data_IF_384719250307
#
_entry.id   IF_384719250307
#
_cell.length_a   1.000
_cell.length_b   1.000
_cell.length_c   1.000
_cell.angle_alpha   90.00
_cell.angle_beta   90.00
_cell.angle_gamma   90.00
#
_symmetry.space_group_name_H-M   'P 1'
#
loop_
_entity.id
_entity.type
_entity.pdbx_description
1 polymer ?
#
# COMPACT_ATOMS: atom_id res chain seq x y z
N UNK A 1 32.11 16.34 -11.75
CA UNK A 1 31.60 15.29 -12.89
C UNK A 1 30.78 15.94 -13.69
N UNK A 2 31.18 15.37 -15.01
CA UNK A 2 30.22 15.59 -16.16
C UNK A 2 29.24 15.06 -15.89
N UNK A 3 27.93 15.35 -15.53
CA UNK A 3 26.21 14.54 -15.40
C UNK A 3 26.19 14.32 -16.97
N UNK A 4 26.11 13.06 -17.03
CA UNK A 4 25.57 12.49 -18.27
C UNK A 4 24.52 12.13 -18.63
N UNK A 5 24.63 12.42 -20.17
CA UNK A 5 22.99 12.27 -20.78
C UNK A 5 22.58 11.18 -20.52
N UNK A 6 21.49 10.71 -19.74
CA UNK A 6 20.54 9.67 -20.21
C UNK A 6 20.11 9.18 -21.37
N UNK A 7 20.62 8.03 -22.50
CA UNK A 7 19.38 7.54 -23.22
C UNK A 7 19.78 9.06 -24.72
N UNK A 8 21.03 9.73 -24.60
CA UNK A 8 21.27 10.95 -24.99
C UNK A 8 20.25 11.91 -25.19
N UNK A 9 19.45 12.15 -24.10
CA UNK A 9 18.31 12.83 -24.18
C UNK A 9 18.25 13.49 -22.93
N UNK A 10 18.04 13.00 -21.93
CA UNK A 10 17.66 13.19 -20.42
C UNK A 10 19.41 13.74 -19.45
N UNK A 11 19.70 15.20 -19.70
CA UNK A 11 20.58 15.75 -18.83
C UNK A 11 20.07 15.92 -17.93
N UNK A 12 21.27 15.16 -16.90
CA UNK A 12 20.67 15.29 -15.54
C UNK A 12 20.99 16.23 -14.52
N UNK A 13 20.61 16.90 -13.74
CA UNK A 13 21.04 18.12 -13.49
C UNK A 13 20.83 18.42 -11.75
N UNK A 14 20.08 17.66 -11.01
CA UNK A 14 20.10 17.37 -9.89
C UNK A 14 19.64 16.17 -8.99
N UNK A 15 19.94 15.64 -7.65
CA UNK A 15 19.35 14.30 -7.13
C UNK A 15 18.16 15.21 -6.59
N UNK A 16 16.61 14.60 -6.74
CA UNK A 16 15.55 14.95 -5.73
C UNK A 16 16.07 13.61 -4.92
N UNK A 17 16.03 12.42 -4.96
CA UNK A 17 15.78 11.55 -3.91
C UNK A 17 16.26 10.00 -4.53
N UNK A 18 16.85 9.74 -3.22
CA UNK A 18 17.29 8.60 -3.02
C UNK A 18 16.87 7.35 -2.06
N UNK A 19 16.71 6.26 -3.03
CA UNK A 19 16.03 4.97 -2.37
C UNK A 19 16.70 3.76 -1.94
N UNK A 20 16.38 2.00 -1.52
CA UNK A 20 17.24 1.06 -1.75
C UNK A 20 17.28 0.82 -2.71
N UNK A 21 16.55 0.77 -3.82
CA UNK A 21 16.44 0.26 -5.34
C UNK A 21 16.61 1.11 -6.89
N UNK A 22 16.82 2.41 -6.18
CA UNK A 22 16.67 3.77 -7.38
C UNK A 22 17.03 5.10 -6.34
N UNK A 23 17.28 5.67 -7.27
CA UNK A 23 17.70 7.17 -7.52
C UNK A 23 16.95 7.96 -7.95
N UNK A 24 16.14 9.44 -8.21
CA UNK A 24 15.33 9.97 -8.62
C UNK A 24 15.89 11.36 -8.46
N UNK A 25 16.53 11.69 -9.89
CA UNK A 25 17.17 12.95 -10.49
C UNK A 25 16.17 13.78 -11.29
N UNK A 26 16.42 15.60 -11.03
CA UNK A 26 15.78 16.50 -11.99
C UNK A 26 16.84 16.21 -13.16
N UNK A 27 15.79 16.15 -14.14
CA UNK A 27 16.67 15.82 -15.59
C UNK A 27 16.09 17.26 -16.82
N UNK A 28 16.92 17.66 -17.59
CA UNK A 28 16.21 18.23 -18.87
C UNK A 28 16.35 17.52 -19.86
N UNK A 29 14.81 17.39 -20.47
CA UNK A 29 14.75 16.69 -21.92
C UNK A 29 14.88 17.56 -23.02
N UNK A 30 16.42 17.26 -23.13
CA UNK A 30 16.95 18.13 -24.51
C UNK A 30 16.26 18.11 -25.68
N UNK A 31 14.70 17.40 -25.80
CA UNK A 31 14.39 17.04 -27.14
C UNK A 31 13.17 18.08 -27.01
N UNK A 32 12.10 18.06 -26.04
CA UNK A 32 11.15 19.30 -25.56
C UNK A 32 11.25 19.84 -24.83
N UNK A 33 12.64 20.18 -24.51
CA UNK A 33 12.97 21.49 -23.70
C UNK A 33 12.10 22.05 -22.24
N UNK A 34 11.96 20.23 -21.54
CA UNK A 34 11.47 20.62 -20.43
C UNK A 34 12.03 19.88 -19.19
N UNK A 35 11.84 20.34 -17.91
CA UNK A 35 12.40 19.34 -16.93
C UNK A 35 11.17 18.28 -16.49
N UNK A 36 11.56 17.26 -16.11
CA UNK A 36 11.21 16.00 -15.98
C UNK A 36 12.35 15.35 -14.73
N UNK A 37 11.59 15.06 -13.97
CA UNK A 37 12.39 13.32 -13.10
C UNK A 37 12.56 12.11 -14.04
N UNK A 38 13.78 11.31 -13.49
CA UNK A 38 14.08 10.40 -14.33
C UNK A 38 14.52 9.83 -12.89
N UNK A 39 14.27 8.66 -12.66
CA UNK A 39 14.65 7.35 -11.90
C UNK A 39 15.40 6.47 -12.45
N UNK A 40 16.39 6.39 -11.55
CA UNK A 40 17.16 5.33 -12.06
C UNK A 40 17.29 4.25 -11.18
N UNK A 41 17.43 2.80 -12.35
CA UNK A 41 17.34 1.84 -11.45
C UNK A 41 18.85 1.70 -10.21
N UNK A 42 19.35 1.10 -9.33
CA UNK A 42 20.44 1.24 -8.60
C UNK A 42 21.69 -0.08 -9.57
N UNK A 43 22.65 0.47 -9.60
CA UNK A 43 23.64 -0.14 -10.82
C UNK A 43 23.84 -1.72 -10.31
N UNK A 44 24.09 -1.89 -8.87
CA UNK A 44 24.33 -3.35 -8.43
C UNK A 44 22.78 -4.27 -8.27
N UNK A 45 21.69 -3.55 -8.84
CA UNK A 45 20.25 -4.84 -9.05
C UNK A 45 20.36 -4.48 -10.63
N UNK A 46 20.97 -3.81 -11.92
CA UNK A 46 20.60 -4.18 -12.91
C UNK A 46 20.79 -5.81 -13.45
N UNK A 47 21.78 -5.94 -12.85
CA UNK A 47 22.29 -7.58 -13.30
C UNK A 47 21.41 -8.52 -12.61
N UNK A 48 20.15 -8.44 -12.01
CA UNK A 48 19.66 -9.51 -11.10
C UNK A 48 18.02 -8.86 -12.18
N UNK A 49 17.63 -9.87 -13.28
CA UNK A 49 16.53 -9.86 -13.88
C UNK A 49 15.22 -9.50 -12.69
N UNK A 50 14.80 -10.12 -11.81
CA UNK A 50 13.85 -10.09 -10.98
C UNK A 50 13.63 -8.43 -10.46
N UNK A 51 14.66 -7.82 -10.41
CA UNK A 51 14.54 -6.03 -9.80
C UNK A 51 14.10 -5.35 -11.11
N UNK A 52 15.26 -5.64 -12.42
CA UNK A 52 15.13 -4.86 -13.63
C UNK A 52 13.36 -5.97 -14.11
N UNK A 53 12.91 -6.59 -14.06
CA UNK A 53 11.33 -7.18 -14.71
C UNK A 53 10.91 -6.20 -13.14
N UNK A 54 10.59 -6.02 -12.06
CA UNK A 54 9.68 -5.41 -11.45
C UNK A 54 10.07 -3.78 -11.83
N UNK A 55 11.32 -3.05 -12.13
CA UNK A 55 10.90 -1.82 -12.29
C UNK A 55 10.36 -1.25 -13.53
N UNK A 56 10.38 -2.31 -14.58
CA UNK A 56 9.96 -2.38 -15.95
C UNK A 56 8.22 -2.16 -16.02
N UNK A 57 7.61 -3.16 -14.80
CA UNK A 57 6.36 -3.92 -14.89
C UNK A 57 5.88 -2.46 -13.99
N UNK A 58 6.75 -1.90 -13.03
CA UNK A 58 6.46 -0.37 -12.15
C UNK A 58 6.28 0.80 -13.44
N UNK A 59 7.09 1.10 -14.40
CA UNK A 59 6.67 1.96 -14.95
C UNK A 59 5.70 1.71 -16.01
N UNK A 60 5.20 0.83 -16.77
CA UNK A 60 4.50 0.05 -17.58
C UNK A 60 3.23 0.05 -16.72
N UNK A 61 3.06 -0.33 -15.74
CA UNK A 61 1.83 0.11 -15.03
C UNK A 61 1.48 1.52 -14.64
N UNK A 62 2.23 2.22 -14.32
CA UNK A 62 2.56 3.45 -14.27
C UNK A 62 1.80 4.12 -15.64
N UNK A 63 2.54 4.03 -16.39
CA UNK A 63 2.14 4.55 -17.84
C UNK A 63 0.83 4.73 -18.31
N UNK A 64 -0.01 3.78 -17.82
CA UNK A 64 -1.63 3.67 -18.06
C UNK A 64 -2.11 4.23 -17.31
N UNK A 65 -2.03 5.43 -16.44
CA UNK A 65 -2.73 6.01 -15.11
C UNK A 65 -2.18 7.22 -15.93
N UNK A 66 -3.79 7.76 -16.58
CA UNK A 66 -3.48 9.73 -16.72
C UNK A 66 -4.76 9.87 -16.36
N UNK A 67 -4.54 10.94 -14.95
CA UNK A 67 -4.91 11.67 -14.05
C UNK A 67 -4.32 12.74 -13.48
N UNK A 68 -5.05 14.17 -13.00
CA UNK A 68 -4.31 14.95 -12.46
C UNK A 68 -3.36 14.68 -10.81
N UNK A 69 -4.19 13.70 -10.08
CA UNK A 69 -3.49 13.45 -8.79
C UNK A 69 -2.16 12.08 -9.06
N UNK A 70 -2.31 11.90 -10.56
CA UNK A 70 -1.10 10.76 -10.43
C UNK A 70 0.07 11.22 -11.32
N UNK A 71 0.99 11.15 -10.53
CA UNK A 71 2.63 11.69 -11.90
C UNK A 71 2.60 10.43 -13.23
N UNK A 72 2.50 11.39 -13.84
CA UNK A 72 2.22 10.79 -15.78
C UNK A 72 3.91 10.61 -15.53
N UNK A 73 3.85 9.16 -16.12
CA UNK A 73 5.29 8.67 -16.62
C UNK A 73 5.32 8.47 -18.12
N UNK A 74 6.38 9.46 -18.49
CA UNK A 74 6.66 9.89 -20.27
C UNK A 74 6.70 8.60 -20.84
N UNK A 75 8.63 8.12 -20.17
CA UNK A 75 9.22 7.20 -20.97
C UNK A 75 9.88 5.84 -20.27
N UNK A 76 10.51 5.14 -20.89
CA UNK A 76 10.85 4.22 -20.41
C UNK A 76 11.99 3.51 -21.03
N UNK A 77 12.93 2.82 -20.59
CA UNK A 77 14.19 2.56 -21.26
C UNK A 77 15.53 2.16 -20.54
N UNK A 78 16.27 1.42 -21.43
CA UNK A 78 17.49 1.36 -20.60
C UNK A 78 18.67 2.03 -21.71
N UNK A 79 19.87 2.51 -21.11
CA UNK A 79 20.47 3.77 -21.72
C UNK A 79 21.23 2.43 -22.33
N UNK A 80 21.72 2.71 -23.69
CA UNK A 80 22.24 1.43 -24.34
C UNK A 80 24.12 1.74 -24.07
N UNK A 81 24.76 2.93 -23.60
CA UNK A 81 25.77 3.53 -23.30
C UNK A 81 26.42 2.71 -22.26
N UNK A 82 25.39 3.20 -20.98
CA UNK A 82 25.62 2.82 -19.67
C UNK A 82 25.55 1.54 -18.94
N UNK A 83 23.88 0.85 -20.14
CA UNK A 83 23.07 -0.13 -19.51
C UNK A 83 22.08 0.40 -18.29
N UNK A 84 21.87 1.51 -17.95
CA UNK A 84 21.07 2.09 -17.17
C UNK A 84 19.53 1.68 -17.76
N UNK A 85 18.91 1.28 -16.18
CA UNK A 85 17.21 1.07 -16.50
C UNK A 85 16.80 2.65 -16.03
N UNK A 86 16.15 3.26 -16.71
CA UNK A 86 15.64 4.47 -15.95
C UNK A 86 13.79 4.26 -16.64
N UNK A 87 13.31 5.33 -16.17
CA UNK A 87 11.59 5.86 -15.81
C UNK A 87 12.15 7.18 -15.95
N UNK A 88 11.58 7.85 -16.69
CA UNK A 88 11.05 9.34 -17.37
C UNK A 88 9.86 9.65 -16.96
N UNK A 89 9.59 10.78 -15.68
CA UNK A 89 8.35 10.46 -15.29
C UNK A 89 8.12 12.68 -15.16
N UNK A 90 7.22 12.68 -14.83
CA UNK A 90 6.68 14.25 -14.50
C UNK A 90 7.37 14.79 -13.15
N UNK A 91 8.39 16.42 -13.58
CA UNK A 91 8.55 16.36 -12.01
C UNK A 91 7.50 17.29 -11.62
N UNK A 92 7.61 17.34 -10.76
CA UNK A 92 6.48 18.22 -9.28
C UNK A 92 7.48 19.33 -8.96
N UNK A 93 6.99 20.34 -9.04
CA UNK A 93 7.74 21.31 -8.50
C UNK A 93 7.43 21.86 -7.26
N UNK A 94 8.35 21.25 -5.90
CA UNK A 94 7.33 21.46 -4.67
C UNK A 94 8.02 20.36 -3.69
N UNK A 95 6.94 19.71 -2.71
CA UNK A 95 7.83 18.94 -1.93
C UNK A 95 6.50 17.84 -1.73
N UNK A 96 7.58 16.90 -1.45
CA UNK A 96 6.73 15.72 -0.88
C UNK A 96 5.78 15.90 0.22
N UNK A 97 4.86 15.39 1.03
CA UNK A 97 4.45 14.87 2.31
C UNK A 97 5.34 14.65 3.53
N UNK A 98 6.26 13.73 3.43
CA UNK A 98 7.74 13.26 4.02
C UNK A 98 8.05 14.77 4.22
N UNK A 99 8.51 15.33 3.28
CA UNK A 99 9.34 16.86 3.63
C UNK A 99 8.50 17.86 4.50
N UNK A 100 7.11 18.08 4.36
CA UNK A 100 6.02 18.81 4.95
C UNK A 100 6.14 18.42 6.34
N UNK A 101 5.91 17.10 6.50
CA UNK A 101 6.07 16.36 7.58
C UNK A 101 7.08 16.70 8.55
N UNK A 102 8.56 16.51 8.03
CA UNK A 102 10.06 17.05 8.73
C UNK A 102 9.63 18.09 8.94
N UNK A 103 9.83 19.43 7.82
CA UNK A 103 9.77 20.33 8.23
C UNK A 103 8.98 21.65 9.38
N UNK A 104 7.51 20.67 9.14
CA UNK A 104 6.20 21.76 9.63
C UNK A 104 6.01 20.57 11.19
N UNK A 105 6.61 19.70 10.84
CA UNK A 105 5.67 18.23 11.82
C UNK A 105 4.71 17.78 11.73
N UNK A 106 3.44 18.84 11.54
CA UNK A 106 2.20 18.67 11.02
C UNK A 106 1.13 19.52 9.98
N UNK A 107 0.45 19.42 9.65
CA UNK A 107 -0.55 20.53 8.55
C UNK A 107 -2.03 21.05 9.20
N UNK A 108 -2.22 22.07 8.90
CA UNK A 108 -3.98 22.42 9.50
C UNK A 108 -4.72 21.28 8.85
N UNK A 109 -5.80 21.17 9.64
CA UNK A 109 -6.82 19.90 9.21
C UNK A 109 -7.27 20.47 8.04
N UNK A 110 -7.69 21.01 7.13
CA UNK A 110 -8.20 21.71 6.13
C UNK A 110 -7.18 21.49 5.03
N UNK A 111 -6.25 21.94 5.01
CA UNK A 111 -4.64 21.92 4.48
C UNK A 111 -4.92 19.79 3.99
N UNK A 112 -4.54 19.45 5.36
CA UNK A 112 -4.68 17.83 5.71
C UNK A 112 -5.67 17.24 4.79
N UNK A 113 -6.82 17.39 4.77
CA UNK A 113 -7.93 17.47 4.36
C UNK A 113 -8.16 17.34 2.34
N UNK A 114 -7.28 18.46 2.42
CA UNK A 114 -7.40 18.92 0.92
C UNK A 114 -6.26 17.80 -0.14
N UNK A 115 -5.40 17.46 0.92
CA UNK A 115 -4.03 17.15 0.14
C UNK A 115 -4.46 15.65 0.12
N UNK A 116 -5.25 15.01 1.08
CA UNK A 116 -5.90 13.65 0.98
C UNK A 116 -7.29 13.10 0.32
N UNK A 117 -8.19 14.43 0.09
CA UNK A 117 -9.33 14.11 -1.00
C UNK A 117 -8.56 14.25 -2.41
N UNK A 118 -7.41 14.81 -2.72
CA UNK A 118 -7.16 14.53 -3.94
C UNK A 118 -5.82 13.12 -4.28
N UNK A 119 -5.41 12.81 -2.98
CA UNK A 119 -4.62 11.18 -2.70
C UNK A 119 -5.89 10.53 -3.57
N UNK A 120 -6.62 10.67 -2.72
CA UNK A 120 -8.39 9.81 -2.87
C UNK A 120 -8.77 9.67 -4.27
N UNK A 121 -8.60 11.11 -4.95
CA UNK A 121 -9.25 10.49 -6.28
C UNK A 121 -8.23 9.84 -7.53
N UNK A 122 -6.98 10.14 -7.53
CA UNK A 122 -5.70 9.66 -7.71
C UNK A 122 -6.17 8.08 -7.43
N UNK A 123 -6.15 7.81 -6.02
CA UNK A 123 -6.37 6.18 -5.77
C UNK A 123 -7.21 5.64 -6.73
N UNK A 124 -8.39 6.49 -6.15
CA UNK A 124 -9.84 5.76 -6.66
C UNK A 124 -9.75 5.51 -8.80
N UNK A 125 -8.93 6.45 -9.02
CA UNK A 125 -8.37 6.10 -10.35
C UNK A 125 -7.96 5.23 -10.99
N UNK A 126 -6.91 4.84 -10.26
CA UNK A 126 -6.00 4.04 -9.95
C UNK A 126 -6.60 2.22 -9.82
N UNK A 127 -7.45 1.90 -8.95
CA UNK A 127 -8.43 1.21 -8.63
C UNK A 127 -9.09 0.63 -9.95
N UNK A 128 -9.82 1.59 -10.22
CA UNK A 128 -10.80 1.21 -11.35
C UNK A 128 -9.88 0.96 -12.47
N UNK A 129 -8.67 1.23 -13.05
CA UNK A 129 -7.78 0.55 -13.70
C UNK A 129 -7.32 -0.50 -13.48
N UNK A 130 -7.58 -1.17 -12.18
CA UNK A 130 -6.84 -2.86 -12.05
C UNK A 130 -5.42 -2.49 -10.94
N UNK A 131 -5.37 -1.06 -10.87
CA UNK A 131 -3.79 -0.41 -10.26
C UNK A 131 -4.14 -0.63 -8.65
N UNK A 132 -3.45 -1.16 -8.10
CA UNK A 132 -3.27 -0.94 -6.77
C UNK A 132 -2.00 -0.58 -5.79
N UNK A 133 -1.64 0.72 -5.77
CA UNK A 133 -0.64 1.45 -5.15
C UNK A 133 0.74 0.31 -4.09
N UNK A 134 -0.13 -0.17 -3.40
CA UNK A 134 0.71 -1.44 -2.44
C UNK A 134 1.80 -0.28 -1.67
N UNK A 135 2.49 1.12 -1.60
CA UNK A 135 3.32 1.65 -0.76
C UNK A 135 3.07 3.40 -0.91
N UNK A 136 1.53 3.26 -0.01
CA UNK A 136 1.36 4.74 0.00
C UNK A 136 1.55 4.98 1.49
N UNK A 137 2.68 6.59 1.31
CA UNK A 137 3.42 7.12 2.59
C UNK A 137 3.25 8.38 1.83
N UNK A 138 3.80 9.03 2.82
CA UNK A 138 3.75 10.54 2.92
C UNK A 138 4.87 10.80 1.47
N UNK A 139 5.86 10.35 1.53
CA UNK A 139 7.10 10.34 0.61
C UNK A 139 6.72 10.04 -1.23
N UNK A 140 5.36 9.42 -0.98
CA UNK A 140 4.78 9.14 -2.15
C UNK A 140 3.53 10.24 -2.49
N UNK A 141 3.43 10.96 -2.13
CA UNK A 141 2.46 11.86 -2.06
C UNK A 141 3.22 13.10 -2.54
N UNK A 142 3.61 13.98 -3.35
CA UNK A 142 3.93 15.25 -3.88
C UNK A 142 2.86 16.48 -4.08
N UNK A 143 3.35 17.25 -3.64
CA UNK A 143 2.54 18.81 -3.58
C UNK A 143 2.92 20.03 -4.52
N UNK A 144 2.49 19.99 -5.85
CA UNK A 144 3.12 21.29 -6.15
C UNK A 144 2.65 22.18 -5.16
N UNK A 145 3.90 23.84 -5.77
CA UNK A 145 3.82 25.06 -5.18
C UNK A 145 2.45 25.68 -5.04
N UNK A 146 1.92 25.12 -6.20
CA UNK A 146 0.41 25.38 -6.59
C UNK A 146 -0.65 24.73 -5.48
N UNK A 147 -0.43 23.93 -4.78
CA UNK A 147 -1.35 22.75 -3.76
C UNK A 147 -2.29 20.77 -4.76
N UNK A 148 -1.69 21.45 -6.04
CA UNK A 148 -2.00 20.42 -6.56
C UNK A 148 -1.36 18.97 -5.95
N UNK A 149 -1.67 17.79 -5.73
CA UNK A 149 -1.07 16.55 -5.33
C UNK A 149 -1.27 15.35 -6.12
N UNK A 150 -0.42 14.85 -5.98
CA UNK A 150 0.25 13.69 -7.23
C UNK A 150 0.74 12.80 -6.55
N UNK A 151 0.08 11.37 -6.52
CA UNK A 151 0.65 10.35 -5.88
C UNK A 151 1.72 9.70 -7.38
N UNK A 152 2.81 9.10 -6.51
CA UNK A 152 4.28 8.83 -7.01
C UNK A 152 4.19 7.50 -6.30
N UNK A 153 5.06 6.80 -7.64
CA UNK A 153 5.89 5.34 -7.12
C UNK A 153 4.82 4.35 -6.80
N UNK A 154 4.28 3.67 -7.78
CA UNK A 154 3.00 3.01 -7.61
C UNK A 154 3.91 1.48 -7.30
N UNK A 155 3.39 1.55 -5.95
CA UNK A 155 4.88 0.03 -5.64
C UNK A 155 3.85 -1.44 -6.32
N UNK A 156 3.74 -1.73 -7.38
CA UNK A 156 3.51 -2.92 -7.88
C UNK A 156 4.69 -3.89 -7.49
N UNK A 157 6.51 -3.41 -7.86
CA UNK A 157 7.14 -4.82 -7.09
C UNK A 157 6.95 -5.14 -6.09
N UNK A 158 6.43 -4.76 -4.68
CA UNK A 158 6.58 -5.14 -3.87
C UNK A 158 5.52 -6.38 -2.95
N UNK A 159 4.65 -6.26 -4.60
CA UNK A 159 3.56 -7.89 -3.91
C UNK A 159 4.55 -8.92 -4.40
N UNK A 160 5.45 -8.83 -5.00
CA UNK A 160 6.09 -10.33 -4.69
C UNK A 160 7.41 -10.89 -3.64
N UNK A 161 7.55 -9.52 -2.78
CA UNK A 161 8.86 -10.01 -1.71
C UNK A 161 7.74 -10.63 -0.09
N UNK A 162 7.94 -11.97 -0.24
CA UNK A 162 7.97 -13.10 0.67
C UNK A 162 9.29 -13.13 1.30
N UNK A 163 10.16 -12.37 0.89
CA UNK A 163 11.61 -12.68 1.05
C UNK A 163 12.51 -11.75 1.63
N UNK A 164 12.62 -10.37 1.54
CA UNK A 164 13.75 -9.62 1.95
C UNK A 164 13.21 -8.48 3.05
N UNK A 165 12.21 -8.70 4.14
CA UNK A 165 12.32 -8.25 5.17
C UNK A 165 13.57 -7.89 6.11
N UNK A 166 14.30 -8.46 5.40
CA UNK A 166 15.66 -8.60 6.52
C UNK A 166 17.10 -7.54 6.04
N UNK A 167 16.43 -6.28 5.73
CA UNK A 167 17.76 -5.07 5.88
C UNK A 167 16.83 -4.16 7.11
N UNK A 168 17.62 -4.19 8.18
CA UNK A 168 17.60 -3.63 9.44
C UNK A 168 17.99 -2.21 8.79
N UNK A 169 17.19 -0.79 9.26
CA UNK A 169 17.30 0.20 9.19
C UNK A 169 16.43 1.42 8.60
N UNK A 170 16.33 1.11 7.77
CA UNK A 170 15.59 1.72 6.50
C UNK A 170 13.82 1.34 6.44
N UNK A 171 13.79 -0.01 6.71
CA UNK A 171 12.60 -0.78 6.44
C UNK A 171 11.38 0.00 7.39
N UNK A 172 12.21 0.14 8.73
CA UNK A 172 10.87 0.55 9.55
C UNK A 172 10.16 1.47 9.45
N UNK A 173 10.37 2.85 8.76
CA UNK A 173 10.03 3.96 8.53
C UNK A 173 8.61 4.06 7.59
N UNK A 174 9.13 2.43 6.54
CA UNK A 174 7.97 2.69 5.63
C UNK A 174 6.81 1.55 6.06
N UNK A 175 7.37 0.53 6.88
CA UNK A 175 6.75 -0.50 7.65
C UNK A 175 5.33 0.04 8.80
N UNK A 176 5.18 1.41 9.16
CA UNK A 176 4.74 2.18 9.83
C UNK A 176 3.45 2.39 9.27
N UNK A 177 3.22 2.16 7.38
CA UNK A 177 2.14 2.54 6.97
C UNK A 177 1.60 0.99 6.17
N UNK A 178 2.38 0.36 6.25
CA UNK A 178 1.87 -1.64 6.07
C UNK A 178 0.49 -1.45 6.53
N UNK A 179 -0.66 -2.07 5.61
CA UNK A 179 -1.87 -2.52 6.22
C UNK A 179 -1.95 -4.01 6.99
N UNK A 180 -2.43 -4.19 8.03
CA UNK A 180 -2.55 -5.50 8.95
C UNK A 180 -2.27 -6.78 8.14
N UNK A 181 -3.08 -6.93 7.03
CA UNK A 181 -2.87 -7.77 5.93
C UNK A 181 -1.53 -7.86 4.82
N UNK A 182 -0.98 -7.26 4.55
CA UNK A 182 0.23 -6.98 4.27
C UNK A 182 1.69 -7.21 5.38
N UNK A 183 1.15 -7.06 7.01
CA UNK A 183 2.33 -7.15 7.96
C UNK A 183 2.15 -9.15 7.55
N UNK A 184 0.82 -9.65 7.30
CA UNK A 184 0.71 -11.27 7.64
C UNK A 184 1.17 -12.14 6.42
N UNK A 185 1.10 -10.64 5.18
CA UNK A 185 1.72 -11.86 4.13
C UNK A 185 0.97 -12.11 3.47
N UNK A 186 -0.62 -11.31 3.25
CA UNK A 186 -1.44 -11.82 3.01
C UNK A 186 -1.96 -10.92 1.34
N UNK A 187 -2.51 -11.14 0.73
CA UNK A 187 -2.77 -10.45 -0.63
C UNK A 187 -3.44 -8.89 -0.75
N UNK A 188 -2.31 -8.45 -0.63
CA UNK A 188 -3.47 -6.57 -0.56
C UNK A 188 -3.78 -6.06 -1.54
N UNK A 189 -5.02 -5.44 -1.88
CA UNK A 189 -6.04 -5.00 -2.58
C UNK A 189 -6.41 -3.71 -2.35
N UNK A 190 -7.00 -2.95 -3.31
CA UNK A 190 -7.27 -1.86 -2.79
C UNK A 190 -7.66 -0.77 -1.61
N UNK A 191 -7.70 -1.75 -0.63
CA UNK A 191 -7.93 -1.37 0.99
C UNK A 191 -6.80 -1.53 1.99
N UNK A 192 -5.79 -2.00 1.18
CA UNK A 192 -4.36 -1.67 2.02
C UNK A 192 -4.23 -0.33 1.71
N UNK A 193 -4.20 -0.06 0.94
CA UNK A 193 -3.87 1.21 0.30
C UNK A 193 -4.83 2.38 1.02
N UNK A 194 -6.05 1.90 1.34
CA UNK A 194 -6.76 2.99 2.56
C UNK A 194 -6.15 2.79 3.30
N UNK A 195 -6.03 1.74 3.94
CA UNK A 195 -5.93 1.58 5.54
C UNK A 195 -4.32 2.67 5.52
N UNK A 196 -3.35 2.56 4.75
CA UNK A 196 -2.06 3.26 4.38
C UNK A 196 -2.35 4.75 4.26
N UNK A 197 -3.44 5.08 3.46
CA UNK A 197 -3.38 6.82 3.62
C UNK A 197 -4.25 7.29 4.68
N UNK A 198 -4.78 6.33 5.51
CA UNK A 198 -5.63 6.45 6.95
C UNK A 198 -4.82 6.86 7.81
N UNK A 199 -3.50 5.88 7.91
CA UNK A 199 -1.72 6.28 8.53
C UNK A 199 -1.56 7.86 8.34
N UNK A 200 -1.26 8.17 6.80
CA UNK A 200 -1.02 9.46 6.30
C UNK A 200 -1.86 10.55 6.50
N UNK A 201 -2.97 10.05 6.84
CA UNK A 201 -4.21 11.57 7.17
C UNK A 201 -4.24 11.94 8.60
N UNK A 202 -3.73 10.81 9.73
CA UNK A 202 -3.40 10.56 10.90
C UNK A 202 -2.31 11.48 11.46
N UNK A 203 -0.95 11.07 10.46
CA UNK A 203 -0.20 11.71 10.57
C UNK A 203 0.09 13.09 10.39
N UNK A 204 -0.15 13.22 8.96
CA UNK A 204 -0.20 15.08 8.64
C UNK A 204 -1.06 15.82 9.32
N UNK A 205 -2.54 15.45 10.01
CA UNK A 205 -2.81 16.28 11.14
C UNK A 205 -2.17 16.12 12.60
N UNK A 206 -2.03 14.86 13.06
CA UNK A 206 -1.45 15.12 14.60
C UNK A 206 -0.06 15.01 14.75
N UNK A 207 1.11 14.80 13.65
CA UNK A 207 2.24 14.79 13.68
C UNK A 207 2.95 13.56 13.99
N UNK A 208 2.05 12.73 14.60
CA UNK A 208 1.99 11.41 15.35
C UNK A 208 1.36 10.05 14.21
N UNK A 209 2.24 8.99 14.15
CA UNK A 209 1.97 7.88 13.70
C UNK A 209 0.51 6.99 14.85
N UNK A 210 0.05 6.79 14.35
CA UNK A 210 -1.25 5.78 15.21
C UNK A 210 -0.76 4.70 15.82
N UNK A 211 0.76 3.76 15.30
CA UNK A 211 1.50 3.23 16.22
C UNK A 211 2.78 3.36 16.30
N UNK A 212 3.22 3.75 17.41
CA UNK A 212 4.89 3.67 17.30
C UNK A 212 5.10 2.34 17.09
N UNK A 213 6.31 1.88 16.83
CA UNK A 213 6.67 0.54 16.97
C UNK A 213 8.27 0.40 16.46
N UNK A 214 9.13 -0.04 16.81
CA UNK A 214 10.77 -0.57 16.63
C UNK A 214 10.95 -1.59 16.12
N UNK A 215 9.71 -2.38 15.90
CA UNK A 215 9.94 -3.85 14.76
C UNK A 215 8.91 -3.89 14.11
N UNK A 216 8.92 -4.73 13.05
CA UNK A 216 7.30 -4.76 12.18
C UNK A 216 5.98 -5.78 12.96
N UNK A 217 7.07 -6.89 13.76
CA UNK A 217 6.91 -7.77 14.86
C UNK A 217 5.82 -6.78 16.15
N UNK A 218 6.72 -6.24 16.33
CA UNK A 218 5.70 -5.04 17.28
C UNK A 218 4.70 -4.41 16.55
N UNK A 219 5.03 -3.77 15.43
CA UNK A 219 3.86 -3.34 14.96
C UNK A 219 2.74 -4.22 14.02
N UNK A 220 3.15 -5.34 14.41
CA UNK A 220 1.61 -6.09 13.65
C UNK A 220 0.69 -6.56 15.33
N UNK A 221 1.53 -6.61 16.08
CA UNK A 221 1.06 -6.74 18.02
C UNK A 221 0.45 -5.59 18.27
N UNK A 222 0.71 -4.58 17.62
CA UNK A 222 -0.20 -3.70 18.12
C UNK A 222 -1.33 -3.10 17.24
N UNK A 223 -1.17 -3.59 16.04
CA UNK A 223 -2.52 -3.70 15.50
C UNK A 223 -3.24 -4.79 15.45
N UNK A 224 -2.82 -5.55 16.47
CA UNK A 224 -4.10 -6.70 16.52
C UNK A 224 -4.92 -6.37 18.18
N UNK A 225 -3.68 -5.84 19.07
CA UNK A 225 -4.01 -5.43 20.58
C UNK A 225 -4.83 -4.37 21.16
N UNK A 226 -4.43 -3.35 20.36
CA UNK A 226 -4.87 -2.05 20.53
C UNK A 226 -4.92 -1.06 19.40
N UNK A 227 -6.21 -0.50 19.97
CA UNK A 227 -6.99 0.94 19.16
C UNK A 227 -5.96 2.20 19.29
N UNK A 228 -5.45 2.67 17.95
CA UNK A 228 -4.68 3.98 18.22
C UNK A 228 -5.75 5.21 18.73
N UNK A 229 -5.14 5.86 19.42
CA UNK A 229 -6.17 7.17 19.99
C UNK A 229 -6.80 7.77 18.97
N UNK A 230 -7.91 8.38 19.03
CA UNK A 230 -8.92 9.18 17.99
C UNK A 230 -8.14 10.42 17.73
N UNK A 231 -8.32 11.03 16.41
CA UNK A 231 -7.66 11.91 16.19
C UNK A 231 -8.19 13.45 17.30
N UNK A 232 -9.59 13.19 17.28
CA UNK A 232 -10.24 14.20 18.46
C UNK A 232 -9.66 14.42 19.87
N UNK A 233 -9.13 13.66 20.13
CA UNK A 233 -8.53 12.88 21.58
C UNK A 233 -7.08 14.12 21.41
N UNK A 234 -6.28 14.31 20.44
CA UNK A 234 -4.61 14.55 19.97
C UNK A 234 -5.19 15.78 20.07
N UNK A 235 -5.57 16.50 18.71
CA UNK A 235 -5.88 17.45 17.88
C UNK A 235 -7.39 17.96 18.76
N UNK A 236 -7.07 19.04 19.14
CA UNK A 236 -8.49 19.83 19.51
C UNK A 236 -9.05 20.41 18.54
N UNK A 237 -8.61 21.00 17.17
CA UNK A 237 -9.14 21.37 16.08
C UNK A 237 -9.44 20.31 15.30
N UNK A 238 -9.41 18.64 16.17
CA UNK A 238 -10.35 18.11 15.14
C UNK A 238 -11.68 17.78 15.77
N UNK A 239 -12.77 17.30 14.85
CA UNK A 239 -13.95 16.75 15.96
C UNK A 239 -14.10 15.74 15.66
N UNK A 240 -15.22 15.34 16.77
CA UNK A 240 -15.44 13.61 16.89
C UNK A 240 -15.82 12.52 16.07
N UNK A 241 -16.66 13.05 14.29
CA UNK A 241 -16.64 12.60 13.50
C UNK A 241 -15.63 12.68 12.63
N UNK A 242 -14.57 13.63 12.42
CA UNK A 242 -13.28 13.01 11.58
C UNK A 242 -13.00 11.99 12.62
N UNK A 243 -12.17 12.27 13.43
CA UNK A 243 -11.74 11.37 14.74
C UNK A 243 -12.26 9.69 13.53
N UNK A 244 -13.72 9.90 13.75
CA UNK A 244 -14.37 8.49 13.85
C UNK A 244 -14.13 8.09 12.44
N UNK A 245 -14.19 9.02 11.10
CA UNK A 245 -14.00 9.23 9.30
C UNK A 245 -12.57 8.54 9.50
N UNK A 246 -11.45 9.35 10.13
CA UNK A 246 -10.32 8.31 10.31
C UNK A 246 -10.13 6.48 10.88
N UNK A 247 -10.40 6.71 11.99
CA UNK A 247 -10.76 5.14 12.31
C UNK A 247 -11.53 4.32 11.96
N UNK A 248 -12.62 4.59 10.74
CA UNK A 248 -12.94 3.50 10.05
C UNK A 248 -11.46 3.05 8.52
N UNK A 249 -11.07 4.31 8.24
CA UNK A 249 -10.04 3.83 7.78
C UNK A 249 -9.07 2.86 8.28
N UNK A 250 -8.53 3.04 9.42
CA UNK A 250 -7.88 2.54 10.26
C UNK A 250 -8.08 0.74 10.51
N UNK A 251 -9.83 0.37 10.71
CA UNK A 251 -9.81 -0.66 11.00
C UNK A 251 -9.09 -1.87 10.31
N UNK A 252 -9.43 -2.90 11.28
CA UNK A 252 -7.64 -4.09 11.13
C UNK A 252 -8.87 -4.67 10.06
N UNK A 253 -9.91 -5.16 10.05
CA UNK A 253 -10.80 -6.22 8.87
C UNK A 253 -10.43 -5.34 7.73
N UNK A 254 -10.14 -5.67 6.30
CA UNK A 254 -10.18 -4.62 5.04
C UNK A 254 -12.02 -4.80 4.57
N UNK A 255 -12.77 -5.32 5.50
CA UNK A 255 -14.03 -5.46 5.02
C UNK A 255 -14.80 -3.98 6.08
N UNK A 256 -14.05 -3.77 7.19
CA UNK A 256 -14.82 -2.79 8.06
C UNK A 256 -14.31 -1.18 7.58
N UNK A 257 -13.23 -1.24 6.29
CA UNK A 257 -13.20 0.09 5.80
C UNK A 257 -13.42 0.67 4.62
N UNK A 258 -13.36 1.73 4.36
CA UNK A 258 -14.25 2.53 2.89
C UNK A 258 -14.28 0.72 1.62
N UNK A 259 -15.29 1.45 1.08
CA UNK A 259 -15.54 0.29 -0.05
C UNK A 259 -14.78 0.94 -1.45
N UNK A 260 -14.21 1.79 -1.12
CA UNK A 260 -13.59 2.88 -2.54
C UNK A 260 -12.62 3.99 -2.27
N UNK A 261 -11.33 4.38 -2.50
CA UNK A 261 -10.93 5.99 -1.74
C UNK A 261 -11.75 7.06 -1.95
N UNK A 262 -12.69 7.14 -3.13
CA UNK A 262 -13.81 8.38 -3.00
C UNK A 262 -14.60 8.43 -2.17
N UNK A 263 -15.33 6.93 -1.34
CA UNK A 263 -16.00 7.21 -0.73
C UNK A 263 -15.28 7.36 1.13
N UNK A 264 -14.07 7.09 1.16
CA UNK A 264 -13.30 7.68 1.95
C UNK A 264 -13.05 9.23 1.94
N UNK A 265 -13.08 9.76 1.12
CA UNK A 265 -12.47 10.99 0.82
C UNK A 265 -13.67 12.05 1.40
N UNK A 266 -14.78 11.20 0.63
CA UNK A 266 -15.87 12.52 1.08
C UNK A 266 -16.08 11.68 2.12
N UNK A 267 -16.25 10.68 3.22
CA UNK A 267 -16.43 10.43 4.57
C UNK A 267 -14.96 11.35 5.46
N UNK A 268 -14.27 11.83 5.28
CA UNK A 268 -13.27 12.40 5.51
C UNK A 268 -13.76 13.95 5.68
N UNK A 269 -14.51 14.38 4.62
CA UNK A 269 -14.72 15.80 4.30
C UNK A 269 -15.73 16.12 5.07
N UNK A 270 -17.17 15.04 4.98
CA UNK A 270 -17.95 15.06 5.62
C UNK A 270 -18.08 15.10 7.29
N UNK A 271 -17.09 14.03 7.65
CA UNK A 271 -16.61 14.09 9.15
C UNK A 271 -15.64 15.95 9.55
N UNK A 272 -15.43 16.22 8.93
CA UNK A 272 -14.60 17.19 9.24
C UNK A 272 -16.02 18.80 9.39
N UNK A 273 -17.20 18.38 8.73
CA UNK A 273 -18.17 19.19 8.97
C UNK A 273 -19.81 18.46 9.81
N UNK A 274 -19.31 17.63 10.69
CA UNK A 274 -19.68 17.01 11.83
C UNK A 274 -20.48 15.79 11.51
N UNK A 275 -20.65 15.51 10.01
CA UNK A 275 -21.50 14.51 9.57
C UNK A 275 -20.64 13.28 9.72
N UNK A 276 -21.14 12.33 10.48
CA UNK A 276 -20.79 10.88 11.13
C UNK A 276 -20.25 10.04 9.96
N UNK A 277 -19.62 9.04 9.72
CA UNK A 277 -19.21 8.17 8.51
C UNK A 277 -20.53 6.86 8.66
N UNK A 278 -21.38 6.87 9.44
CA UNK A 278 -22.31 6.04 8.81
C UNK A 278 -23.51 6.74 8.22
N UNK A 279 -23.82 7.82 8.17
CA UNK A 279 -24.65 8.87 7.64
C UNK A 279 -24.00 8.97 5.83
N UNK A 280 -22.75 8.95 5.52
CA UNK A 280 -22.05 9.11 4.45
C UNK A 280 -22.19 7.60 3.70
N UNK A 281 -22.06 6.34 4.33
CA UNK A 281 -22.04 4.97 3.91
C UNK A 281 -23.79 5.06 3.03
N UNK A 282 -24.43 5.71 4.86
CA UNK A 282 -26.41 5.07 3.82
C UNK A 282 -26.52 6.33 2.40
N UNK A 283 -26.31 7.72 2.46
CA UNK A 283 -26.31 8.19 1.35
C UNK A 283 -25.49 7.92 0.03
N UNK A 284 -24.44 7.12 0.02
CA UNK A 284 -23.75 6.69 -0.75
C UNK A 284 -24.53 5.24 -1.25
N UNK A 285 -25.06 4.79 -0.63
CA UNK A 285 -26.11 3.11 -1.13
C UNK A 285 -27.38 3.98 -1.94
N UNK A 286 -27.81 4.86 -1.51
CA UNK A 286 -29.19 5.67 -1.68
C UNK A 286 -29.57 6.22 -3.08
N UNK A 287 -28.22 6.48 -3.60
CA UNK A 287 -28.80 7.10 -5.24
C UNK A 287 -28.55 6.24 -6.09
N UNK A 288 -30.06 5.78 -6.23
CA UNK A 288 -30.37 5.50 -8.25
C UNK A 288 -29.75 6.29 -9.03
N UNK A 289 -28.78 5.42 -9.77
CA UNK A 289 -28.37 6.50 -11.28
C UNK A 289 -29.63 5.90 -12.16
N UNK A 290 -30.70 7.52 -12.08
CA UNK A 290 -31.75 7.43 -13.21
C UNK A 290 -32.06 9.05 -12.15
N UNK A 291 -31.76 10.06 -12.65
CA UNK A 291 -32.39 11.30 -13.04
C UNK A 291 -31.62 12.02 -13.92
N UNK A 292 -31.42 11.76 -15.45
CA UNK A 292 -30.58 12.69 -16.14
C UNK A 292 -31.61 11.94 -17.64
N UNK A 293 -33.06 12.22 -17.70
CA UNK A 293 -33.44 12.18 -18.94
C UNK A 293 -35.26 12.60 -19.01
N UNK A 294 -36.01 13.29 -18.50
CA UNK A 294 -36.76 13.64 -18.70
C UNK A 294 -36.99 15.42 -18.83
N UNK A 295 -36.91 15.92 -19.65
CA UNK A 295 -36.88 17.20 -20.16
C UNK A 295 -36.73 17.71 -21.07
N UNK A 296 -37.81 17.07 -22.29
CA UNK A 296 -37.82 17.68 -23.50
C UNK A 296 -38.77 16.62 -24.14
N UNK A 297 -40.16 16.77 -24.11
CA UNK A 297 -41.37 16.49 -25.11
C UNK A 297 -43.00 16.82 -25.04
N UNK A 298 -42.91 18.10 -24.70
CA UNK A 298 -44.29 18.27 -24.73
C UNK A 298 -44.18 18.92 -26.19
N UNK A 299 -45.37 18.36 -26.66
CA UNK A 299 -46.33 18.41 -27.95
C UNK A 299 -46.45 17.79 -28.56
N UNK A 300 -47.34 17.16 -29.19
CA UNK A 300 -48.59 17.23 -29.83
C UNK A 300 -49.48 15.83 -29.97
N UNK A 301 -51.14 16.25 -29.68
CA UNK A 301 -51.89 15.65 -29.56
C UNK A 301 -51.76 14.78 -31.24
N UNK A 302 -52.55 13.63 -31.37
CA UNK A 302 -53.71 13.15 -32.40
C UNK A 302 -54.21 11.74 -32.73
N UNK A 303 -55.23 11.08 -32.03
CA UNK A 303 -56.21 10.21 -32.72
C UNK A 303 -55.63 8.57 -32.80
N UNK A 304 -56.30 7.78 -32.26
CA UNK A 304 -57.08 6.53 -31.67
C UNK A 304 -57.29 5.86 -33.02
N UNK A 305 -57.95 4.29 -32.85
CA UNK A 305 -57.32 3.30 -31.92
C UNK A 305 -57.34 1.79 -33.21
N UNK A 306 -56.60 1.40 -33.02
CA UNK A 306 -57.00 -0.39 -33.68
C UNK A 306 -56.50 -1.43 -32.99
N UNK A 307 -56.79 -2.43 -32.85
CA UNK A 307 -57.16 -3.28 -32.23
C UNK A 307 -55.95 -4.13 -31.45
N UNK A 308 -56.09 -4.55 -30.55
CA UNK A 308 -55.89 -6.06 -29.10
C UNK A 308 -55.39 -7.04 -29.65
N UNK A 309 -54.60 -7.93 -29.91
CA UNK A 309 -54.38 -9.74 -30.16
C UNK A 309 -53.36 -9.43 -29.27
N UNK A 310 -54.48 -10.58 -28.44
CA UNK A 310 -53.90 -11.69 -26.96
C UNK A 310 -52.60 -12.35 -27.05
N UNK A 311 -52.03 -12.64 -26.17
CA UNK A 311 -50.62 -13.27 -26.25
C UNK A 311 -51.15 -14.94 -25.76
N UNK A 312 -51.20 -15.67 -26.71
CA UNK A 312 -51.10 -17.52 -26.97
C UNK A 312 -50.15 -18.00 -25.69
N UNK A 313 -51.30 -18.75 -24.65
CA UNK A 313 -50.66 -19.35 -23.58
C UNK A 313 -50.04 -21.01 -24.14
N UNK A 314 -48.82 -21.35 -23.63
CA UNK A 314 -47.85 -22.05 -23.84
C UNK A 314 -48.79 -23.49 -23.21
N UNK A 315 -49.43 -24.51 -23.93
CA UNK A 315 -49.79 -25.78 -23.77
C UNK A 315 -48.69 -26.88 -22.59
N UNK A 316 -49.62 -27.41 -21.64
CA UNK A 316 -48.82 -28.22 -20.76
C UNK A 316 -48.63 -29.98 -21.71
N UNK A 317 -47.15 -30.13 -21.37
CA UNK A 317 -47.47 -31.45 -22.00
C UNK A 317 -47.24 -32.71 -20.88
N UNK A 318 -47.59 -34.06 -21.68
CA UNK A 318 -48.31 -35.22 -20.67
C UNK A 318 -46.79 -35.84 -19.38
N UNK A 319 -48.09 -35.94 -18.39
CA UNK A 319 -46.97 -36.93 -17.05
C UNK A 319 -46.10 -38.32 -17.32
N UNK A 320 -44.79 -37.94 -16.89
CA UNK A 320 -44.19 -39.34 -16.74
C UNK A 320 -44.81 -40.48 -15.39
N UNK A 321 -45.38 -41.00 -15.35
CA UNK A 321 -45.27 -42.23 -14.83
C UNK A 321 -44.37 -42.73 -13.33
N UNK A 322 -45.27 -42.90 -12.28
CA UNK A 322 -44.62 -43.22 -10.85
C UNK A 322 -44.55 -45.13 -11.31
N UNK A 323 -42.72 -45.14 -10.40
CA UNK A 323 -42.92 -46.90 -9.82
C UNK A 323 -42.10 -46.76 -8.96
N UNK A 324 -42.80 -47.36 -7.95
CA UNK A 324 -42.46 -47.65 -6.56
C UNK A 324 -42.13 -48.76 -6.54
N UNK A 325 -41.51 -49.30 -5.41
CA UNK A 325 -40.19 -49.82 -4.73
C UNK A 325 -39.93 -51.45 -4.72
N UNK A 326 -39.06 -51.29 -4.47
CA UNK A 326 -38.95 -53.03 -3.70
C UNK A 326 -37.74 -52.75 -2.60
N UNK A 327 -38.51 -52.95 -2.00
CA UNK A 327 -37.66 -54.00 -0.22
C UNK A 327 -37.02 -55.06 -0.53
N UNK A 328 -35.70 -55.18 0.09
CA UNK A 328 -35.44 -56.39 0.72
C UNK A 328 -34.41 -56.06 1.62
N UNK A 329 -34.77 -56.77 3.18
CA UNK A 329 -34.18 -56.83 4.52
C UNK A 329 -32.77 -57.99 4.37
N UNK A 330 -32.16 -57.64 5.61
CA UNK A 330 -31.02 -58.32 5.52
C UNK A 330 -30.04 -57.81 6.56
N UNK A 331 -29.74 -57.97 7.70
CA UNK A 331 -29.22 -58.64 8.46
C UNK A 331 -27.85 -57.89 8.95
N UNK A 332 -27.61 -57.50 10.23
CA UNK A 332 -26.08 -58.42 10.82
C UNK A 332 -24.77 -57.64 10.94
N UNK A 333 -24.73 -57.12 11.95
CA UNK A 333 -23.36 -56.42 13.06
C UNK A 333 -21.76 -56.51 12.59
N UNK A 334 -21.04 -56.10 12.72
CA UNK A 334 -19.79 -55.91 12.85
C UNK A 334 -19.41 -54.33 13.35
N UNK A 335 -18.97 -54.83 14.98
CA UNK A 335 -18.52 -53.42 15.59
C UNK A 335 -16.82 -53.93 15.34
N UNK A 336 -16.43 -52.96 14.19
CA UNK A 336 -14.92 -52.73 14.27
C UNK A 336 -13.80 -51.29 15.04
N UNK A 337 -13.46 -51.49 15.74
CA UNK A 337 -12.50 -50.30 16.84
C UNK A 337 -11.80 -49.85 15.82
N UNK A 338 -11.44 -48.37 15.87
CA UNK A 338 -10.63 -47.50 15.46
C UNK A 338 -9.11 -48.06 16.27
N UNK A 339 -8.47 -48.85 15.37
CA UNK A 339 -6.73 -49.07 15.36
C UNK A 339 -5.62 -48.08 15.17
N UNK A 340 -6.74 -47.11 14.55
CA UNK A 340 -5.65 -45.81 13.67
C UNK A 340 -5.19 -44.77 14.30
N UNK A 341 -5.09 -44.24 15.45
CA UNK A 341 -4.60 -43.44 16.59
C UNK A 341 -3.33 -43.54 17.30
N UNK A 342 -2.92 -44.54 17.19
CA UNK A 342 -2.11 -45.03 17.99
C UNK A 342 -0.69 -44.65 17.37
N UNK A 343 -0.69 -45.38 15.78
CA UNK A 343 0.80 -45.23 14.88
C UNK A 343 0.89 -43.28 14.66
N UNK A 344 -0.63 -42.73 14.02
CA UNK A 344 -0.10 -41.11 14.64
C UNK A 344 0.35 -40.09 15.98
N UNK A 345 0.01 -41.11 17.05
CA UNK A 345 1.18 -40.50 18.18
C UNK A 345 2.14 -40.80 18.39
N UNK A 346 2.85 -42.05 17.59
CA UNK A 346 4.41 -42.03 17.64
C UNK A 346 4.96 -41.54 16.67
N UNK A 347 4.28 -41.06 15.70
CA UNK A 347 4.95 -40.03 14.49
C UNK A 347 5.01 -38.78 14.77
N UNK A 348 4.07 -38.07 15.62
CA UNK A 348 4.31 -36.99 16.03
C UNK A 348 5.41 -37.05 17.45
N UNK A 349 5.59 -38.11 18.28
CA UNK A 349 6.61 -38.09 19.43
C UNK A 349 7.53 -37.81 18.55
N UNK A 350 8.40 -39.19 17.44
CA UNK A 350 9.28 -38.80 16.73
C UNK A 350 9.73 -37.47 16.17
N UNK A 351 8.52 -36.97 15.80
CA UNK A 351 9.29 -35.32 15.13
C UNK A 351 9.52 -34.44 16.29
N UNK A 352 8.49 -34.52 17.45
CA UNK A 352 9.27 -33.62 18.39
C UNK A 352 10.55 -33.40 19.00
N UNK A 353 11.11 -35.06 19.22
CA UNK A 353 11.93 -35.53 19.63
C UNK A 353 13.43 -35.05 18.72
N UNK A 354 13.22 -35.56 17.01
CA UNK A 354 14.06 -34.84 16.49
C UNK A 354 14.06 -33.36 16.14
N UNK A 355 12.87 -32.31 16.84
CA UNK A 355 13.10 -31.31 16.40
C UNK A 355 14.04 -30.62 17.94
N UNK A 356 13.70 -31.02 19.01
CA UNK A 356 14.12 -31.06 20.15
C UNK A 356 15.82 -31.22 19.64
N UNK A 357 15.98 -32.12 19.84
CA UNK A 357 17.63 -32.91 18.82
C UNK A 357 18.23 -31.77 17.84
N UNK A 358 17.93 -30.93 16.92
CA UNK A 358 18.07 -29.61 15.63
C UNK A 358 18.44 -28.73 17.17
N UNK A 359 17.23 -28.34 17.80
CA UNK A 359 17.21 -27.10 18.40
C UNK A 359 18.49 -27.03 19.37
N UNK A 360 18.61 -28.36 20.41
CA UNK A 360 19.70 -28.64 21.10
C UNK A 360 21.22 -28.54 19.83
N UNK A 361 21.21 -28.69 19.39
CA UNK A 361 22.20 -28.78 18.41
C UNK A 361 22.55 -27.05 17.98
N UNK A 362 21.85 -26.36 17.72
CA UNK A 362 21.85 -24.99 17.28
C UNK A 362 22.40 -24.37 18.05
N UNK A 363 21.78 -24.72 19.26
CA UNK A 363 22.26 -23.79 21.02
C UNK A 363 23.83 -24.37 21.69
N UNK A 364 24.03 -25.27 21.20
CA UNK A 364 25.47 -25.88 21.22
C UNK A 364 26.32 -25.31 20.68
N UNK A 365 26.03 -25.01 19.16
CA UNK A 365 26.79 -24.83 18.00
C UNK A 365 27.19 -23.25 18.00
N UNK A 366 26.12 -22.73 18.25
CA UNK A 366 25.75 -20.88 18.44
C UNK A 366 27.38 -20.31 18.73
N UNK A 367 27.56 -19.46 18.53
CA UNK A 367 29.38 -18.83 18.86
C UNK A 367 28.57 -17.70 20.06
N UNK A 368 29.05 -17.69 21.01
CA UNK A 368 29.32 -16.69 22.35
C UNK A 368 28.87 -15.35 21.94
N UNK A 369 27.82 -14.83 22.37
CA UNK A 369 27.83 -13.68 21.93
C UNK A 369 28.69 -12.60 22.58
N UNK A 370 29.59 -12.12 21.73
CA UNK A 370 30.93 -11.17 21.73
C UNK A 370 30.30 -9.96 22.82
N UNK A 371 30.64 -10.12 24.07
CA UNK A 371 29.88 -9.08 24.98
C UNK A 371 30.68 -7.62 24.52
N UNK A 372 30.00 -6.76 23.41
CA UNK A 372 30.43 -5.28 23.03
C UNK A 372 30.74 -4.68 24.47
N UNK A 373 31.76 -4.24 25.30
CA UNK A 373 31.62 -3.50 26.69
C UNK A 373 32.09 -2.19 25.41
N UNK A 374 30.08 -1.33 25.97
CA UNK A 374 30.81 0.08 25.08
C UNK A 374 31.17 1.21 26.96
N UNK A 375 32.36 1.24 26.49
CA UNK A 375 33.39 1.76 27.21
C UNK A 375 32.52 3.62 27.22
N UNK A 376 32.01 4.26 27.90
CA UNK A 376 31.68 6.05 27.81
C UNK A 376 33.11 6.43 27.71
N UNK A 377 33.93 6.78 26.69
CA UNK A 377 34.58 7.31 26.26
C UNK A 377 34.23 9.22 26.02
N UNK A 378 34.89 10.26 26.83
CA UNK A 378 34.37 11.19 26.94
C UNK A 378 35.67 12.32 26.36
N UNK A 379 35.68 12.29 25.05
CA UNK A 379 37.11 12.98 24.70
C UNK A 379 36.66 14.30 24.91
N UNK A 380 37.78 15.43 25.44
CA UNK A 380 37.60 16.52 25.62
C UNK A 380 38.16 17.68 24.63
N UNK A 381 38.39 16.82 23.42
CA UNK A 381 39.02 17.63 22.27
C UNK A 381 38.66 16.98 20.99
N UNK A 382 38.71 17.32 20.26
CA UNK A 382 38.21 16.55 18.58
C UNK A 382 39.87 15.78 18.06
N UNK A 383 40.87 16.77 18.36
CA UNK A 383 42.37 16.18 17.88
C UNK A 383 42.27 14.71 18.72
N UNK A 384 41.79 14.71 19.87
CA UNK A 384 41.74 13.49 21.06
C UNK A 384 41.05 12.55 19.74
N UNK A 385 40.08 12.62 19.70
CA UNK A 385 38.96 11.70 19.07
C UNK A 385 39.33 11.12 17.83
N UNK A 386 39.98 11.71 16.74
CA UNK A 386 40.66 11.57 15.80
C UNK A 386 41.53 10.63 15.85
N UNK A 387 42.79 10.38 16.78
CA UNK A 387 43.55 9.83 16.95
C UNK A 387 43.62 8.77 17.26
N UNK A 388 42.77 8.16 18.51
CA UNK A 388 42.08 7.25 18.85
C UNK A 388 41.25 6.40 17.95
N UNK A 389 40.42 7.04 16.82
CA UNK A 389 39.87 6.27 15.72
C UNK A 389 40.79 5.56 14.52
N UNK A 390 41.65 6.78 14.27
CA UNK A 390 43.07 6.28 13.58
C UNK A 390 43.51 4.76 14.27
N UNK A 391 43.84 4.85 15.52
CA UNK A 391 43.93 3.63 16.10
C UNK A 391 43.46 2.52 15.94
N UNK A 392 41.92 2.67 16.00
CA UNK A 392 40.94 1.57 15.63
C UNK A 392 40.47 0.78 14.84
N UNK A 393 41.29 2.10 13.97
CA UNK A 393 40.98 1.64 12.59
C UNK A 393 42.37 0.44 11.88
N UNK A 394 43.40 0.88 12.20
CA UNK A 394 44.80 0.61 12.42
C UNK A 394 44.67 -0.92 13.17
N UNK A 395 44.23 -1.34 14.07
CA UNK A 395 43.85 -2.56 14.82
C UNK A 395 42.62 -3.39 14.57
N UNK A 396 41.89 -3.01 13.39
CA UNK A 396 41.13 -3.85 12.97
C UNK A 396 40.91 -4.23 11.36
N UNK A 397 42.05 -3.61 11.06
CA UNK A 397 42.38 -3.50 9.07
C UNK A 397 43.66 -4.88 9.22
N UNK A 398 43.82 -5.85 10.32
CA UNK A 398 44.96 -7.07 10.00
C UNK A 398 44.15 -8.19 9.40
#
# INVERSE_FOLDING_TARGET
MSVGDIAGRYRLEGRLGFGGMSTVHLAFDLRLERQVAVKLLAEHLADDPTFVSRFQREAQAAARLVHPNVVQVFDSGQDERTAQYFIVMEYIEGSSCAEILRDDGWVEVEEGLSIIEQACEGLHYAHLHGVVHRDVKPGNLLRSREGEVKLADFGIAKATEESSITQVGSVLGTAAYLAPEQARGEEAGPRADLYALGVVTYQLISGRLPYEATSLTELALKQQQEEPPTLDTIVAAVCPELGEAVAVALALDPRDRYQTAREMGRALRDGANGIPPGETRARGRGAPATQATSVLASGRRSTAPTHAVAPRQPRPGPPRTAAEPRRTAGAAAGAERPRRRRGLALVLAAVLVIVLAVVAVVLISAPSPTRVVLRNVVYRDVGQASSALKQLISENTQ
#
